data_IF_540502625302
#
_entry.id   IF_540502625302
#
_cell.length_a   1.000
_cell.length_b   1.000
_cell.length_c   1.000
_cell.angle_alpha   90.00
_cell.angle_beta   90.00
_cell.angle_gamma   90.00
#
_symmetry.space_group_name_H-M   'P 1'
#
loop_
_entity.id
_entity.type
_entity.pdbx_description
1 polymer ?
#
# COMPACT_ATOMS: atom_id res chain seq x y z
N UNK A 1 -23.86 6.98 20.22
CA UNK A 1 -22.58 6.23 20.56
C UNK A 1 -22.15 6.09 19.20
N UNK A 2 -21.88 7.37 18.81
CA UNK A 2 -21.58 7.09 16.99
C UNK A 2 -20.09 7.88 16.69
N UNK A 3 -19.99 8.66 17.30
CA UNK A 3 -19.21 9.63 17.39
C UNK A 3 -18.06 8.70 17.43
N UNK A 4 -17.65 7.93 18.36
CA UNK A 4 -16.74 7.69 19.01
C UNK A 4 -16.12 6.27 17.93
N UNK A 5 -16.99 5.54 17.30
CA UNK A 5 -16.75 4.55 16.18
C UNK A 5 -16.54 5.37 14.99
N UNK A 6 -16.95 6.25 14.47
CA UNK A 6 -16.32 7.30 13.60
C UNK A 6 -15.13 8.08 13.55
N UNK A 7 -14.66 8.16 14.44
CA UNK A 7 -13.25 8.26 15.04
C UNK A 7 -12.31 7.42 14.82
N UNK A 8 -12.84 6.03 15.56
CA UNK A 8 -11.90 4.91 15.91
C UNK A 8 -11.51 4.51 14.23
N UNK A 9 -12.93 4.54 12.80
CA UNK A 9 -12.35 4.47 12.27
C UNK A 9 -11.59 5.16 10.86
N UNK A 10 -11.81 6.68 11.30
CA UNK A 10 -10.91 7.49 10.79
C UNK A 10 -9.32 7.10 10.92
N UNK A 11 -9.37 6.68 12.41
CA UNK A 11 -7.76 6.74 12.97
C UNK A 11 -7.28 5.31 12.28
N UNK A 12 -7.71 4.12 12.11
CA UNK A 12 -7.67 3.36 11.73
C UNK A 12 -6.97 3.31 10.11
N UNK A 13 -7.91 4.01 9.42
CA UNK A 13 -7.65 4.46 8.08
C UNK A 13 -6.85 5.81 7.68
N UNK A 14 -5.86 6.17 8.89
CA UNK A 14 -4.72 6.98 9.10
C UNK A 14 -3.97 6.56 9.38
N UNK A 15 -4.04 5.46 10.68
CA UNK A 15 -2.91 4.59 10.70
C UNK A 15 -2.75 3.13 9.47
N UNK A 16 -3.59 2.85 8.70
CA UNK A 16 -3.77 2.23 7.63
C UNK A 16 -2.86 2.83 6.86
N UNK A 17 -3.21 4.16 6.41
CA UNK A 17 -1.92 5.26 5.47
C UNK A 17 -0.60 5.41 6.14
N UNK A 18 -0.61 5.46 7.11
CA UNK A 18 1.00 5.42 7.61
C UNK A 18 1.70 4.58 7.65
N UNK A 19 0.95 2.84 7.97
CA UNK A 19 1.76 1.74 7.97
C UNK A 19 1.98 1.39 6.70
N UNK A 20 1.54 1.77 5.69
CA UNK A 20 1.91 2.03 4.10
C UNK A 20 0.76 0.45 3.97
N UNK A 21 -0.92 0.29 4.88
CA UNK A 21 -1.30 -0.91 4.41
C UNK A 21 -2.30 -0.62 3.17
N UNK A 22 -2.65 0.90 2.97
CA UNK A 22 -3.11 1.81 1.82
C UNK A 22 -2.10 1.47 0.72
N UNK A 23 -0.88 1.16 0.56
CA UNK A 23 -0.25 0.93 -1.05
C UNK A 23 -0.37 0.25 -1.54
N UNK A 24 -1.38 -1.06 -1.53
CA UNK A 24 -2.42 -1.61 -3.01
C UNK A 24 -3.43 -0.83 -3.03
N UNK A 25 -4.04 0.08 -2.51
CA UNK A 25 -4.71 0.70 -3.21
C UNK A 25 -4.42 1.87 -4.21
N UNK A 26 -3.41 2.89 -3.72
CA UNK A 26 -2.86 3.35 -4.15
C UNK A 26 -1.93 2.81 -5.67
N UNK A 27 -1.63 1.65 -5.22
CA UNK A 27 -1.08 1.00 -7.07
C UNK A 27 -2.53 0.73 -7.85
N UNK A 28 -3.66 0.21 -7.27
CA UNK A 28 -4.89 0.20 -7.80
C UNK A 28 -4.83 1.66 -8.90
N UNK A 29 -4.94 2.44 -8.01
CA UNK A 29 -5.15 3.98 -8.70
C UNK A 29 -4.07 4.58 -9.34
N UNK A 30 -3.11 4.48 -9.30
CA UNK A 30 -2.12 4.20 -10.30
C UNK A 30 -2.13 3.42 -11.31
N UNK A 31 -2.53 2.13 -11.00
CA UNK A 31 -2.40 1.33 -12.18
C UNK A 31 -3.62 1.95 -13.43
N UNK A 32 -4.81 1.83 -12.57
CA UNK A 32 -5.97 2.56 -13.14
C UNK A 32 -5.89 4.06 -13.94
N UNK A 33 -5.31 4.96 -13.28
CA UNK A 33 -4.63 6.02 -14.21
C UNK A 33 -3.43 6.17 -15.25
N UNK A 34 -3.29 5.04 -14.71
CA UNK A 34 -1.80 4.67 -16.13
C UNK A 34 -2.45 4.26 -17.29
N UNK A 35 -3.48 3.97 -17.19
CA UNK A 35 -4.66 3.29 -18.66
C UNK A 35 -3.57 1.94 -19.27
N UNK A 36 -3.11 1.09 -17.94
CA UNK A 36 -2.71 -0.27 -18.32
C UNK A 36 -3.31 -1.23 -19.27
N UNK A 37 -3.61 -2.27 -19.76
CA UNK A 37 -4.45 -3.09 -20.80
C UNK A 37 -4.02 -3.93 -20.59
N UNK A 38 -3.46 -4.68 -18.98
CA UNK A 38 -3.11 -6.08 -18.30
C UNK A 38 -4.28 -6.10 -17.30
N UNK A 39 -4.18 -6.92 -16.46
CA UNK A 39 -4.61 -7.37 -15.43
C UNK A 39 -3.51 -6.55 -14.26
N UNK A 40 -4.49 -6.22 -13.07
CA UNK A 40 -3.53 -5.79 -11.87
C UNK A 40 -3.12 -6.86 -11.19
N UNK A 41 -1.81 -6.55 -10.90
CA UNK A 41 -1.39 -7.70 -10.28
C UNK A 41 -2.31 -7.74 -8.66
N UNK A 42 -2.61 -8.78 -8.39
CA UNK A 42 -3.08 -9.14 -6.71
C UNK A 42 -2.36 -8.85 -5.35
N UNK A 43 -2.48 -8.70 -4.87
CA UNK A 43 -2.42 -7.73 -3.54
C UNK A 43 -1.28 -8.30 -3.24
N UNK A 44 -1.38 -9.94 -2.60
CA UNK A 44 -0.22 -11.09 -2.58
C UNK A 44 1.20 -10.77 -3.25
N UNK A 45 0.74 -10.60 -5.05
CA UNK A 45 1.70 -10.49 -5.44
C UNK A 45 2.15 -9.37 -5.48
N UNK A 46 2.09 -8.04 -5.25
CA UNK A 46 2.37 -6.48 -5.16
C UNK A 46 2.98 -6.31 -3.55
N UNK A 47 2.38 -7.49 -2.50
CA UNK A 47 3.46 -7.47 -1.11
C UNK A 47 4.58 -7.92 -1.57
N UNK A 48 4.89 -9.05 -2.43
CA UNK A 48 6.14 -9.70 -2.73
C UNK A 48 7.09 -9.31 -3.20
N UNK A 49 6.41 -8.48 -4.88
CA UNK A 49 7.35 -7.51 -5.09
C UNK A 49 8.28 -6.29 -4.63
N UNK A 50 7.54 -6.16 -3.72
CA UNK A 50 7.58 -4.24 -3.03
C UNK A 50 8.76 -5.17 -1.67
N UNK A 51 8.04 -6.21 -0.99
CA UNK A 51 9.20 -6.49 -0.31
C UNK A 51 10.80 -7.57 -0.94
N UNK A 52 10.63 -7.96 -2.02
CA UNK A 52 11.58 -8.84 -3.03
C UNK A 52 12.98 -7.29 -3.97
N UNK A 53 11.96 -6.27 -3.99
CA UNK A 53 12.62 -5.06 -4.21
C UNK A 53 13.19 -4.24 -3.19
N UNK A 54 12.61 -4.32 -1.62
CA UNK A 54 13.66 -3.89 -0.61
C UNK A 54 14.59 -4.78 -0.20
N UNK A 55 14.82 -5.87 -0.52
CA UNK A 55 15.49 -7.16 -0.17
C UNK A 55 16.68 -6.86 -1.25
N UNK A 56 16.28 -6.88 -2.89
CA UNK A 56 17.33 -6.92 -3.99
C UNK A 56 18.07 -5.36 -3.74
N UNK A 57 17.52 -4.38 -3.23
CA UNK A 57 17.63 -2.85 -3.33
C UNK A 57 17.88 -2.39 -1.65
N UNK A 58 18.53 -2.93 -0.59
CA UNK A 58 19.00 -2.86 0.44
C UNK A 58 19.67 -1.34 0.52
N UNK A 59 18.88 -0.34 0.17
CA UNK A 59 18.94 1.38 0.06
C UNK A 59 19.57 1.57 1.52
N UNK A 60 20.92 1.26 1.98
CA UNK A 60 21.15 1.73 3.34
C UNK A 60 22.47 0.82 3.79
N UNK A 61 22.78 -0.40 3.16
CA UNK A 61 24.11 -0.91 3.45
C UNK A 61 25.31 0.59 3.10
N UNK A 62 25.23 1.74 3.91
CA UNK A 62 26.55 2.22 4.30
C UNK A 62 27.55 1.37 4.60
N UNK A 63 28.62 0.81 4.48
CA UNK A 63 29.56 0.58 4.41
C UNK A 63 30.49 1.84 4.44
#
# INVERSE_FOLDING_TARGET
>A
MNAVAKGLRGFATYMGSLMGADAYRKYLEHFNASGHTGPAMTEREFWRDRMDRQDSNPQGRCC
#
